data_IF_585854166801
#
_entry.id   IF_585854166801
#
_cell.length_a   1.000
_cell.length_b   1.000
_cell.length_c   1.000
_cell.angle_alpha   90.00
_cell.angle_beta   90.00
_cell.angle_gamma   90.00
#
_symmetry.space_group_name_H-M   'P 1'
#
loop_
_entity.id
_entity.type
_entity.pdbx_description
1 polymer ?
#
# COMPACT_ATOMS: atom_id res chain seq x y z
N UNK A 1 -45.09 40.57 -9.22
CA UNK A 1 -44.82 41.65 -8.46
C UNK A 1 -45.45 40.79 -7.11
N UNK A 2 -44.65 39.89 -6.59
CA UNK A 2 -45.30 39.20 -5.04
C UNK A 2 -44.47 38.92 -4.43
N UNK A 3 -45.13 39.99 -3.41
CA UNK A 3 -44.32 39.87 -1.55
C UNK A 3 -44.62 38.84 -1.26
N UNK A 4 -43.32 38.06 -0.35
CA UNK A 4 -43.57 37.13 0.43
C UNK A 4 -43.47 37.41 1.98
N UNK A 5 -44.26 36.82 2.91
CA UNK A 5 -44.34 36.98 4.24
C UNK A 5 -43.11 36.25 4.47
N UNK A 6 -42.31 36.72 5.73
CA UNK A 6 -41.56 36.14 6.47
C UNK A 6 -42.50 35.67 7.63
N UNK A 7 -42.71 34.64 7.91
CA UNK A 7 -42.81 34.50 9.55
C UNK A 7 -42.16 34.50 10.44
N UNK A 8 -42.24 35.34 11.56
CA UNK A 8 -40.97 35.13 12.88
C UNK A 8 -41.35 33.96 14.04
N UNK A 9 -40.52 32.72 13.87
CA UNK A 9 -40.99 32.19 15.20
C UNK A 9 -39.70 32.28 16.39
N UNK A 10 -40.58 32.63 17.06
CA UNK A 10 -40.48 32.98 18.90
C UNK A 10 -39.33 31.53 19.24
N UNK A 11 -38.36 31.43 19.86
CA UNK A 11 -37.80 30.30 20.09
C UNK A 11 -37.80 30.64 21.73
N UNK A 12 -38.56 29.56 22.01
CA UNK A 12 -38.30 29.44 23.59
C UNK A 12 -37.04 28.84 24.43
N UNK A 13 -36.38 29.33 25.38
CA UNK A 13 -35.35 29.06 25.78
C UNK A 13 -35.74 28.73 27.15
N UNK A 14 -35.75 27.29 27.34
CA UNK A 14 -35.70 26.05 28.75
C UNK A 14 -34.91 26.22 28.96
N UNK A 15 -34.33 26.86 30.48
CA UNK A 15 -33.32 26.24 31.28
C UNK A 15 -33.66 24.98 32.09
N UNK A 16 -32.52 24.13 31.57
CA UNK A 16 -32.12 23.11 32.94
C UNK A 16 -31.13 23.31 34.05
N UNK A 17 -31.63 23.51 34.92
CA UNK A 17 -30.90 23.19 36.00
C UNK A 17 -29.80 22.16 36.18
N UNK A 18 -28.96 21.72 35.79
CA UNK A 18 -28.05 20.66 35.91
C UNK A 18 -27.09 20.16 37.59
N UNK A 19 -27.89 19.57 38.45
CA UNK A 19 -28.03 19.15 39.46
C UNK A 19 -26.29 18.07 39.41
N UNK A 20 -25.39 18.88 39.89
CA UNK A 20 -24.29 17.84 39.82
C UNK A 20 -24.15 16.75 41.09
N UNK A 21 -23.83 15.83 40.54
CA UNK A 21 -23.96 14.33 41.34
C UNK A 21 -22.31 14.37 41.62
N UNK A 22 -21.77 14.30 42.77
CA UNK A 22 -19.84 13.95 43.00
C UNK A 22 -20.45 12.01 42.44
N UNK A 23 -20.24 11.58 41.51
CA UNK A 23 -19.43 10.68 41.35
C UNK A 23 -18.15 9.98 41.85
N UNK A 24 -18.47 9.10 42.62
CA UNK A 24 -17.08 8.84 43.53
C UNK A 24 -16.55 8.00 42.11
N UNK A 25 -15.42 7.73 42.18
CA UNK A 25 -14.87 6.99 40.93
C UNK A 25 -14.16 5.50 41.63
N UNK A 26 -14.55 4.51 41.27
CA UNK A 26 -14.18 3.50 41.51
C UNK A 26 -12.77 3.05 41.88
N UNK A 27 -12.14 2.59 43.31
CA UNK A 27 -10.58 2.26 43.15
C UNK A 27 -10.11 1.36 41.65
N UNK A 28 -9.33 1.93 40.95
CA UNK A 28 -8.47 1.46 39.68
C UNK A 28 -7.48 0.63 40.56
N UNK A 29 -8.04 -0.69 39.56
CA UNK A 29 -7.39 -1.90 40.00
C UNK A 29 -6.16 -1.53 39.12
N UNK A 30 -5.17 -1.57 40.22
CA UNK A 30 -3.76 -1.89 39.49
C UNK A 30 -3.57 -2.72 38.83
N UNK A 31 -3.58 -2.68 37.62
CA UNK A 31 -3.44 -3.69 36.56
C UNK A 31 -2.06 -3.68 36.72
N UNK A 32 -1.06 -4.85 37.26
CA UNK A 32 0.06 -5.88 37.20
C UNK A 32 0.40 -5.68 36.00
N UNK A 33 1.55 -5.56 35.55
CA UNK A 33 2.37 -5.15 34.03
C UNK A 33 2.62 -7.00 33.47
N UNK A 34 1.75 -6.65 32.44
CA UNK A 34 1.57 -7.37 31.03
C UNK A 34 3.17 -7.57 30.60
N UNK A 35 3.37 -8.25 30.38
CA UNK A 35 4.77 -8.39 29.29
C UNK A 35 4.64 -7.70 28.31
N UNK A 36 5.04 -6.70 27.90
CA UNK A 36 5.12 -6.34 26.38
C UNK A 36 4.38 -7.69 25.35
N UNK A 37 3.67 -7.44 24.78
CA UNK A 37 3.41 -8.55 23.78
C UNK A 37 4.70 -8.60 22.75
N UNK A 38 4.95 -9.35 22.11
CA UNK A 38 6.33 -9.49 21.11
C UNK A 38 6.31 -8.43 20.45
N UNK A 39 7.16 -8.25 19.99
CA UNK A 39 7.31 -6.86 18.50
C UNK A 39 7.35 -8.13 17.45
N UNK A 40 6.26 -8.20 16.70
CA UNK A 40 6.66 -8.77 15.74
C UNK A 40 7.56 -8.46 14.49
N UNK A 41 8.39 -8.92 14.42
CA UNK A 41 9.66 -8.15 13.20
C UNK A 41 8.88 -8.24 12.07
N UNK A 42 8.72 -7.15 11.59
CA UNK A 42 8.02 -7.18 10.00
C UNK A 42 9.15 -7.95 9.25
N UNK A 43 8.34 -8.89 8.68
CA UNK A 43 8.97 -9.26 7.36
C UNK A 43 10.05 -9.06 6.46
N UNK A 44 11.13 -9.36 6.48
CA UNK A 44 11.63 -8.55 5.01
C UNK A 44 11.12 -8.44 3.75
N UNK A 45 11.47 -8.02 2.75
CA UNK A 45 11.13 -8.16 1.55
C UNK A 45 10.78 -9.69 1.12
N UNK A 46 9.84 -9.75 0.59
CA UNK A 46 10.07 -11.49 -0.57
C UNK A 46 9.79 -10.89 -1.66
N UNK A 47 10.36 -11.16 -2.61
CA UNK A 47 10.33 -10.81 -3.95
C UNK A 47 10.40 -11.72 -5.04
N UNK A 48 8.74 -12.05 -5.70
CA UNK A 48 8.31 -13.12 -6.66
C UNK A 48 8.87 -12.22 -7.97
N UNK A 49 9.46 -12.55 -9.15
CA UNK A 49 9.15 -12.99 -10.35
C UNK A 49 7.80 -13.64 -10.73
N UNK A 50 6.79 -12.67 -11.44
CA UNK A 50 5.57 -13.04 -12.14
C UNK A 50 5.53 -12.80 -13.37
N UNK A 51 6.27 -11.51 -13.89
CA UNK A 51 5.80 -11.24 -15.26
C UNK A 51 7.27 -11.25 -16.14
N UNK A 52 7.38 -11.00 -17.58
CA UNK A 52 8.33 -11.18 -18.12
C UNK A 52 7.66 -10.38 -19.61
N UNK A 53 7.83 -8.95 -19.86
CA UNK A 53 7.61 -8.12 -21.00
C UNK A 53 8.53 -7.06 -21.34
N UNK A 54 8.57 -6.58 -22.34
CA UNK A 54 9.07 -5.12 -22.93
C UNK A 54 10.77 -5.21 -22.64
N UNK A 55 11.13 -6.41 -23.02
CA UNK A 55 13.03 -6.31 -22.17
C UNK A 55 13.12 -6.35 -20.98
N UNK A 56 11.99 -6.73 -19.92
CA UNK A 56 12.08 -6.94 -18.58
C UNK A 56 11.85 -7.65 -17.92
N UNK A 57 12.05 -7.82 -16.55
CA UNK A 57 11.77 -8.59 -15.66
C UNK A 57 10.43 -7.77 -14.52
N UNK A 58 9.49 -8.46 -14.10
CA UNK A 58 9.15 -7.29 -13.26
C UNK A 58 9.00 -8.66 -11.76
N UNK A 59 9.48 -8.04 -10.79
CA UNK A 59 8.88 -8.75 -9.75
C UNK A 59 7.90 -7.99 -8.48
N UNK A 60 7.44 -8.88 -7.73
CA UNK A 60 6.24 -8.16 -6.90
C UNK A 60 6.74 -8.43 -5.51
N UNK A 61 6.97 -7.54 -4.52
CA UNK A 61 7.12 -7.54 -3.23
C UNK A 61 6.01 -8.10 -2.30
N UNK A 62 5.94 -9.05 -1.90
CA UNK A 62 4.47 -9.59 -1.65
C UNK A 62 4.03 -9.23 -0.08
N UNK A 63 5.21 -8.92 0.79
CA UNK A 63 5.40 -8.62 1.78
C UNK A 63 5.17 -7.20 2.39
N UNK A 64 5.44 -5.88 1.08
CA UNK A 64 5.16 -4.71 0.88
C UNK A 64 3.88 -4.51 0.92
N UNK A 65 2.67 -5.37 0.74
CA UNK A 65 1.13 -4.95 1.04
C UNK A 65 0.71 -4.50 2.10
N UNK A 66 0.08 -3.28 1.73
CA UNK A 66 -0.40 -2.24 2.90
C UNK A 66 -1.69 -2.27 2.50
N UNK A 67 -2.59 -2.28 3.07
CA UNK A 67 -4.16 -2.21 3.03
C UNK A 67 -5.09 -1.04 3.91
N UNK A 68 -5.81 -0.49 3.20
CA UNK A 68 -6.46 0.78 3.58
C UNK A 68 -7.87 0.66 2.86
N UNK A 69 -8.72 0.12 3.62
CA UNK A 69 -10.26 -0.33 3.41
C UNK A 69 -9.65 -1.20 2.02
N UNK A 70 -10.69 -0.18 0.96
CA UNK A 70 -10.76 -1.39 -0.27
C UNK A 70 -9.12 -1.10 -1.27
N UNK A 71 -8.40 0.28 -0.95
CA UNK A 71 -7.19 0.46 -1.27
C UNK A 71 -5.58 -0.21 -0.82
N UNK A 72 -5.21 -1.15 -1.58
CA UNK A 72 -3.82 -1.24 -1.29
C UNK A 72 -2.64 -0.48 -1.84
N UNK A 73 -1.35 -0.34 -0.92
CA UNK A 73 0.04 -0.06 -2.28
C UNK A 73 0.67 -1.41 -1.82
N UNK A 74 1.75 -1.65 -3.09
CA UNK A 74 2.50 -3.03 -3.08
C UNK A 74 3.64 -2.83 -3.82
N UNK A 75 5.14 -3.22 -4.05
CA UNK A 75 5.86 -2.86 -4.69
C UNK A 75 6.57 -3.65 -5.60
N UNK A 76 6.47 -3.00 -6.67
CA UNK A 76 7.03 -3.49 -7.75
C UNK A 76 8.42 -3.56 -8.30
N UNK A 77 8.94 -3.87 -8.92
CA UNK A 77 10.52 -3.99 -9.44
C UNK A 77 10.40 -4.47 -11.05
N UNK A 78 10.75 -3.51 -12.00
CA UNK A 78 11.39 -3.27 -13.08
C UNK A 78 12.79 -3.80 -13.47
N UNK A 79 13.14 -4.77 -13.92
CA UNK A 79 14.58 -5.20 -13.78
C UNK A 79 15.08 -5.64 -15.38
N UNK A 80 15.89 -4.79 -15.88
CA UNK A 80 16.52 -4.81 -17.48
C UNK A 80 16.65 -6.10 -18.08
N UNK A 81 16.49 -6.86 -18.44
CA UNK A 81 17.26 -8.26 -19.13
C UNK A 81 18.73 -8.03 -19.98
N UNK A 82 18.87 -7.05 -20.55
CA UNK A 82 19.83 -6.67 -21.12
C UNK A 82 20.92 -5.95 -20.89
N UNK A 83 21.12 -6.42 -19.80
CA UNK A 83 22.37 -6.14 -19.04
C UNK A 83 23.69 -6.65 -18.49
N UNK A 84 25.20 -5.74 -18.40
CA UNK A 84 26.31 -6.44 -18.04
C UNK A 84 26.09 -7.54 -16.48
N UNK A 85 27.06 -8.41 -16.49
CA UNK A 85 27.51 -8.93 -15.30
C UNK A 85 27.94 -7.66 -14.23
N UNK A 86 27.19 -7.71 -13.13
CA UNK A 86 27.64 -6.79 -11.97
C UNK A 86 26.76 -5.33 -12.33
N UNK A 87 25.54 -4.87 -13.16
CA UNK A 87 25.03 -3.99 -13.25
C UNK A 87 23.38 -4.51 -12.53
N UNK A 88 23.07 -3.60 -10.97
CA UNK A 88 22.30 -3.70 -10.36
C UNK A 88 20.90 -2.92 -11.01
N UNK A 89 21.15 -2.19 -12.10
CA UNK A 89 19.98 -1.35 -12.56
C UNK A 89 18.83 -1.58 -12.46
N UNK A 90 17.88 -0.84 -11.47
CA UNK A 90 16.34 -1.42 -11.62
C UNK A 90 15.36 -0.41 -11.46
N UNK A 91 14.59 -0.45 -11.69
CA UNK A 91 13.21 0.80 -11.11
C UNK A 91 12.53 0.23 -10.08
N UNK A 92 12.12 1.06 -8.86
CA UNK A 92 10.23 0.15 -8.09
C UNK A 92 9.80 1.49 -7.63
N UNK A 93 8.41 0.63 -8.82
CA UNK A 93 7.20 1.15 -8.59
C UNK A 93 6.06 0.59 -7.40
N UNK A 94 5.56 1.89 -6.55
CA UNK A 94 4.79 1.59 -5.85
C UNK A 94 3.55 1.75 -6.47
N UNK A 95 2.89 0.39 -6.79
CA UNK A 95 1.42 0.71 -7.24
C UNK A 95 0.17 1.37 -5.89
N UNK A 96 -0.75 1.89 -6.50
CA UNK A 96 -1.79 1.80 -5.69
C UNK A 96 -2.99 0.85 -6.58
N UNK A 97 -3.86 -0.39 -5.69
CA UNK A 97 -5.09 -1.18 -6.33
C UNK A 97 -5.87 -0.80 -5.47
N UNK A 98 -7.37 -0.75 -6.20
CA UNK A 98 -8.89 -0.78 -5.49
C UNK A 98 -8.82 -1.77 -5.98
N UNK A 99 -9.14 -2.56 -4.96
CA UNK A 99 -9.46 -4.69 -5.17
C UNK A 99 -10.79 -4.70 -6.27
N UNK A 100 -12.12 -3.60 -5.32
CA UNK A 100 -13.45 -4.08 -5.76
C UNK A 100 -13.80 -3.11 -6.79
N UNK A 101 -12.86 -2.02 -7.15
CA UNK A 101 -13.33 -0.68 -8.59
C UNK A 101 -12.22 -1.44 -9.42
N UNK A 102 -11.57 -2.54 -9.86
CA UNK A 102 -10.63 -2.59 -10.37
C UNK A 102 -9.89 -1.64 -11.10
N UNK A 103 -9.12 -1.05 -10.22
CA UNK A 103 -8.45 0.17 -10.75
C UNK A 103 -7.02 0.05 -10.07
N UNK A 104 -5.68 1.07 -11.18
CA UNK A 104 -4.56 0.80 -10.56
C UNK A 104 -3.95 2.03 -11.30
N UNK A 105 -3.19 2.59 -10.06
CA UNK A 105 -2.12 3.75 -10.82
C UNK A 105 -0.21 3.15 -10.14
N UNK A 106 0.54 3.55 -10.91
CA UNK A 106 1.94 4.05 -10.32
C UNK A 106 1.61 5.37 -9.25
N UNK A 107 1.56 5.16 -8.14
CA UNK A 107 1.87 6.72 -7.24
C UNK A 107 3.34 6.83 -6.80
N UNK A 108 4.38 6.36 -6.30
CA UNK A 108 5.60 6.64 -6.65
C UNK A 108 6.65 6.10 -7.66
N UNK A 109 8.02 6.21 -7.95
CA UNK A 109 9.04 5.52 -8.76
C UNK A 109 10.49 5.87 -8.05
N UNK A 110 10.75 4.91 -7.86
CA UNK A 110 12.51 5.38 -7.52
C UNK A 110 13.07 4.80 -8.61
N UNK A 111 14.57 4.98 -9.20
CA UNK A 111 15.20 3.96 -10.08
C UNK A 111 16.69 3.92 -9.12
N UNK A 112 16.96 2.36 -9.25
CA UNK A 112 18.69 2.15 -8.74
C UNK A 112 19.46 2.43 -9.84
N UNK A 113 20.79 2.71 -10.10
CA UNK A 113 21.62 2.75 -10.84
C UNK A 113 22.45 1.47 -10.87
N UNK A 114 23.73 1.47 -11.56
CA UNK A 114 24.60 0.34 -11.98
C UNK A 114 24.91 -0.13 -10.98
N UNK A 115 25.14 0.67 -9.64
CA UNK A 115 25.39 -0.06 -7.89
C UNK A 115 24.33 -0.59 -7.36
N UNK A 116 23.19 -0.55 -7.90
CA UNK A 116 21.94 -0.97 -7.15
C UNK A 116 21.24 -0.17 -5.91
N UNK A 117 21.92 1.11 -5.80
CA UNK A 117 21.12 1.78 -4.65
C UNK A 117 20.58 2.90 -5.04
N UNK A 118 18.75 2.87 -4.67
CA UNK A 118 17.71 3.23 -4.75
C UNK A 118 18.07 5.03 -4.99
N UNK A 119 17.55 5.68 -5.52
CA UNK A 119 17.14 7.07 -5.61
C UNK A 119 16.29 7.76 -4.67
N UNK A 120 15.84 8.62 -3.83
CA UNK A 120 14.61 9.48 -3.72
C UNK A 120 13.79 9.47 -4.41
N UNK A 121 12.14 8.18 -3.88
CA UNK A 121 10.53 7.89 -4.76
C UNK A 121 10.55 9.66 -5.22
N UNK A 122 10.45 9.72 -6.44
CA UNK A 122 9.43 10.76 -7.21
C UNK A 122 7.84 10.25 -7.14
N UNK A 123 6.82 11.44 -7.04
CA UNK A 123 5.56 11.03 -7.55
C UNK A 123 5.33 10.94 -8.90
N UNK A 124 4.63 10.12 -9.44
CA UNK A 124 4.41 9.84 -11.33
C UNK A 124 3.27 10.63 -11.22
N UNK A 125 2.44 11.14 -10.83
CA UNK A 125 0.88 11.43 -10.98
C UNK A 125 0.04 11.11 -12.06
N UNK A 126 0.31 9.66 -11.88
CA UNK A 126 -0.33 8.99 -12.82
C UNK A 126 -2.03 8.28 -12.19
N UNK A 127 -3.04 9.06 -13.03
CA UNK A 127 -4.35 8.85 -12.88
C UNK A 127 -4.50 7.29 -12.49
N UNK A 128 -5.80 6.81 -11.70
CA UNK A 128 -6.39 5.87 -11.71
C UNK A 128 -7.08 5.28 -12.75
N UNK A 129 -6.46 3.38 -13.60
CA UNK A 129 -7.03 3.32 -14.72
C UNK A 129 -7.64 2.45 -14.02
N UNK A 130 -9.02 1.76 -15.26
CA UNK A 130 -9.73 0.46 -14.94
C UNK A 130 -8.40 -0.88 -15.61
N UNK A 131 -8.35 -1.90 -14.64
CA UNK A 131 -7.57 -3.23 -14.72
C UNK A 131 -8.61 -4.18 -15.77
N UNK A 132 -7.95 -3.80 -17.14
CA UNK A 132 -8.20 -4.67 -17.72
C UNK A 132 -7.89 -6.53 -17.50
N UNK A 133 -8.91 -7.35 -17.66
CA UNK A 133 -8.78 -8.72 -17.53
C UNK A 133 -7.78 -9.35 -17.90
N UNK A 134 -7.00 -10.16 -17.73
CA UNK A 134 -5.76 -10.81 -17.72
C UNK A 134 -4.66 -9.95 -18.74
N UNK A 135 -4.56 -8.68 -17.78
CA UNK A 135 -3.34 -7.55 -18.21
C UNK A 135 -2.32 -7.71 -17.41
N UNK A 136 -1.26 -6.83 -17.09
CA UNK A 136 -0.27 -6.66 -16.23
C UNK A 136 -0.54 -6.38 -14.80
N UNK A 137 -1.33 -5.53 -14.72
CA UNK A 137 -2.07 -4.89 -13.43
C UNK A 137 -3.22 -5.94 -12.80
N UNK A 138 -3.84 -6.85 -13.96
CA UNK A 138 -4.58 -7.89 -13.19
C UNK A 138 -3.69 -8.99 -12.60
N UNK A 139 -2.67 -9.09 -13.03
CA UNK A 139 -1.86 -10.18 -12.41
C UNK A 139 -1.26 -9.43 -10.76
N UNK A 140 -0.94 -8.59 -10.91
CA UNK A 140 -0.70 -7.31 -9.53
C UNK A 140 -1.85 -7.33 -9.00
N UNK A 141 -3.11 -7.15 -9.26
CA UNK A 141 -4.01 -7.20 -8.26
C UNK A 141 -4.38 -8.54 -7.95
N UNK A 142 -4.25 -9.66 -8.32
CA UNK A 142 -4.60 -11.30 -8.33
C UNK A 142 -3.44 -11.27 -7.18
N UNK A 143 -2.16 -11.18 -7.03
CA UNK A 143 -1.21 -11.45 -6.10
C UNK A 143 -1.88 -10.57 -5.01
N UNK A 144 -2.16 -9.26 -5.12
CA UNK A 144 -1.99 -8.52 -3.67
C UNK A 144 -3.52 -8.78 -3.02
N UNK A 145 -4.53 -8.71 -4.39
CA UNK A 145 -5.98 -8.62 -3.53
C UNK A 145 -6.17 -10.36 -3.25
N UNK A 146 -5.74 -10.76 -3.54
CA UNK A 146 -6.36 -12.49 -3.89
C UNK A 146 -5.68 -13.18 -2.76
N UNK A 147 -4.22 -12.70 -2.60
CA UNK A 147 -3.42 -13.72 -1.79
C UNK A 147 -2.83 -14.57 -2.61
N UNK A 148 -2.66 -14.72 -4.30
CA UNK A 148 -2.13 -15.76 -5.09
C UNK A 148 -0.85 -15.76 -4.95
N UNK A 149 0.38 -16.65 -5.04
CA UNK A 149 1.50 -16.64 -5.41
C UNK A 149 2.26 -16.98 -6.26
N UNK A 150 2.94 -16.63 -6.99
CA UNK A 150 3.67 -16.68 -8.48
C UNK A 150 4.54 -17.66 -7.79
N UNK A 151 5.10 -18.40 -9.03
CA UNK A 151 6.12 -19.85 -8.89
C UNK A 151 7.55 -19.37 -8.56
N UNK A 152 7.74 -20.08 -7.37
CA UNK A 152 9.22 -20.26 -6.90
C UNK A 152 10.45 -20.16 -7.59
N UNK A 153 11.42 -19.43 -7.52
CA UNK A 153 11.77 -19.27 -5.82
C UNK A 153 11.73 -18.03 -5.85
N UNK A 154 11.57 -17.52 -4.56
CA UNK A 154 11.38 -16.31 -3.86
C UNK A 154 13.07 -15.37 -3.34
N UNK A 155 13.32 -14.10 -3.98
CA UNK A 155 14.27 -13.75 -3.32
C UNK A 155 14.08 -12.33 -2.50
N UNK A 156 15.37 -12.47 -1.75
CA UNK A 156 15.46 -11.24 -0.21
C UNK A 156 15.48 -10.02 -0.49
N UNK A 157 15.87 -10.15 -2.18
CA UNK A 157 16.10 -8.49 -2.91
C UNK A 157 15.95 -8.48 -4.00
N UNK A 158 15.49 -7.01 -5.22
CA UNK A 158 16.03 -7.42 -6.20
C UNK A 158 17.20 -7.12 -6.77
N UNK A 159 18.19 -7.04 -5.80
CA UNK A 159 20.03 -7.58 -6.38
C UNK A 159 20.37 -8.68 -5.98
N UNK A 160 18.91 -9.87 -5.26
CA UNK A 160 19.47 -11.01 -5.22
C UNK A 160 19.21 -12.01 -6.43
N UNK A 161 17.87 -11.30 -6.77
CA UNK A 161 17.77 -12.02 -7.96
C UNK A 161 18.42 -11.82 -9.38
N UNK A 162 19.22 -10.30 -9.21
CA UNK A 162 20.03 -10.40 -10.14
C UNK A 162 21.14 -10.86 -10.41
N UNK A 163 21.61 -11.51 -8.49
CA UNK A 163 22.97 -12.34 -8.97
C UNK A 163 22.58 -13.67 -9.00
N UNK A 164 21.80 -14.23 -9.00
CA UNK A 164 21.17 -15.27 -9.59
C UNK A 164 20.96 -15.60 -10.87
N UNK A 165 21.47 -14.32 -11.87
CA UNK A 165 21.14 -14.22 -13.29
C UNK A 165 19.97 -14.13 -13.89
N UNK A 166 19.25 -13.28 -13.21
CA UNK A 166 17.72 -13.14 -13.74
C UNK A 166 17.10 -14.25 -14.08
N UNK A 167 16.81 -15.50 -13.78
CA UNK A 167 16.13 -16.81 -13.74
C UNK A 167 14.81 -16.44 -14.58
#
# INVERSE_FOLDING_TARGET
MTIRKYAIATAMVVFWAATAQAQTAPPQEEVLGGAPAPVQEAAGPEWWAFSRAEAKHYLIDVNSVVRTGDELTVMVARVPMDTTAGDYSHTVDQFGIRCNGRQSHVATSSDAFADGVPEEPYDTEEPWESIAPDSFDDAIREISCENMRPSPPSYASVKAYIDAGRP
#
